data_IF_481212270308
#
_entry.id   IF_481212270308
#
_cell.length_a   1.000
_cell.length_b   1.000
_cell.length_c   1.000
_cell.angle_alpha   90.00
_cell.angle_beta   90.00
_cell.angle_gamma   90.00
#
_symmetry.space_group_name_H-M   'P 1'
#
loop_
_entity.id
_entity.type
_entity.pdbx_description
1 polymer ?
#
# COMPACT_ATOMS: atom_id res chain seq x y z
N UNK A 1 43.92 -3.51 -25.42
CA UNK A 1 44.44 -3.18 -24.29
C UNK A 1 43.47 -3.30 -23.17
N UNK A 2 43.88 -4.02 -22.34
CA UNK A 2 42.89 -4.56 -21.07
C UNK A 2 43.22 -3.34 -20.31
N UNK A 3 42.15 -2.73 -20.36
CA UNK A 3 41.49 -1.52 -18.79
C UNK A 3 41.44 -2.09 -17.49
N UNK A 4 41.87 -1.86 -16.46
CA UNK A 4 42.25 -2.35 -15.24
C UNK A 4 40.95 -3.36 -14.80
N UNK A 5 41.43 -4.50 -14.11
CA UNK A 5 40.34 -4.89 -13.00
C UNK A 5 40.55 -3.49 -12.05
N UNK A 6 39.48 -2.99 -11.27
CA UNK A 6 39.84 -2.34 -9.88
C UNK A 6 40.56 -3.66 -8.99
N UNK A 7 41.21 -3.51 -8.49
CA UNK A 7 42.18 -4.10 -7.19
C UNK A 7 41.13 -3.56 -6.11
N UNK A 8 40.24 -4.46 -5.94
CA UNK A 8 39.08 -4.22 -4.35
C UNK A 8 39.62 -4.50 -3.37
N UNK A 9 41.17 -4.38 -3.11
CA UNK A 9 41.76 -4.84 -1.69
C UNK A 9 41.46 -3.96 -0.49
N UNK A 10 41.42 -4.85 0.57
CA UNK A 10 41.61 -4.81 1.90
C UNK A 10 42.19 -3.46 2.57
N UNK A 11 41.20 -2.72 2.60
CA UNK A 11 41.49 -1.17 4.03
C UNK A 11 41.91 -2.01 5.24
N UNK A 12 42.91 -1.74 5.77
CA UNK A 12 43.43 -1.73 7.05
C UNK A 12 42.18 -3.62 7.63
N UNK A 13 42.13 -4.57 7.16
CA UNK A 13 41.87 -5.80 7.24
C UNK A 13 40.71 -6.59 7.79
N UNK A 14 39.85 -5.00 7.71
CA UNK A 14 38.50 -5.37 7.12
C UNK A 14 37.53 -5.88 5.77
N UNK A 15 36.99 -6.49 5.27
CA UNK A 15 35.84 -6.65 4.70
C UNK A 15 35.72 -5.72 3.53
N UNK A 16 36.05 -4.70 2.20
CA UNK A 16 35.22 -3.86 2.24
C UNK A 16 33.78 -3.97 2.02
N UNK A 17 33.12 -3.43 1.92
CA UNK A 17 31.54 -3.43 2.25
C UNK A 17 31.63 -2.48 0.95
N UNK A 18 30.73 -3.29 -0.35
CA UNK A 18 30.45 -2.70 -1.41
C UNK A 18 28.88 -2.81 -1.53
N UNK A 19 28.01 -2.29 -2.15
CA UNK A 19 26.81 -1.89 -2.59
C UNK A 19 26.57 -1.66 -4.40
N UNK A 20 25.68 -2.76 -4.81
CA UNK A 20 25.05 -2.41 -5.75
C UNK A 20 23.71 -2.04 -6.11
N UNK A 21 23.39 -0.90 -7.00
CA UNK A 21 22.13 0.15 -6.49
C UNK A 21 21.50 -0.50 -8.10
N UNK A 22 20.43 -1.50 -7.91
CA UNK A 22 19.93 -1.64 -9.55
C UNK A 22 19.10 -0.69 -10.27
N UNK A 23 18.85 0.25 -10.12
CA UNK A 23 18.53 1.55 -10.61
C UNK A 23 19.56 1.71 -11.87
N UNK A 24 21.04 2.01 -11.25
CA UNK A 24 22.28 2.05 -12.44
C UNK A 24 22.36 1.51 -13.47
N UNK A 25 21.76 0.13 -13.35
CA UNK A 25 21.72 -0.78 -14.46
C UNK A 25 20.35 -1.27 -15.38
N UNK A 26 19.22 -1.09 -14.37
CA UNK A 26 18.39 -1.41 -15.26
C UNK A 26 17.46 -0.51 -16.60
N UNK A 27 17.46 -1.32 -17.36
CA UNK A 27 17.63 -0.84 -18.82
C UNK A 27 15.38 -1.04 -18.95
N UNK A 28 14.56 -1.53 -18.50
CA UNK A 28 13.75 -1.70 -18.67
C UNK A 28 12.70 -2.90 -17.58
N UNK A 29 11.69 -2.75 -17.16
CA UNK A 29 10.98 -3.50 -16.72
C UNK A 29 10.11 -4.37 -17.80
N UNK A 30 9.93 -5.49 -17.76
CA UNK A 30 9.26 -6.46 -18.19
C UNK A 30 8.23 -7.52 -17.16
N UNK A 31 6.83 -7.26 -17.90
CA UNK A 31 6.07 -8.24 -16.96
C UNK A 31 5.33 -9.36 -17.97
N UNK A 32 5.95 -10.66 -17.12
CA UNK A 32 5.76 -11.61 -17.77
C UNK A 32 4.45 -11.90 -17.16
N UNK A 33 3.85 -13.06 -18.22
CA UNK A 33 2.74 -14.29 -17.49
C UNK A 33 3.47 -15.87 -17.60
N UNK A 34 3.39 -16.32 -17.13
CA UNK A 34 4.10 -17.88 -16.51
C UNK A 34 3.32 -18.75 -16.22
N UNK A 35 2.69 -19.89 -16.93
CA UNK A 35 2.32 -20.73 -16.53
C UNK A 35 2.78 -22.24 -16.54
N UNK A 36 2.62 -22.87 -15.39
CA UNK A 36 2.68 -24.58 -15.25
C UNK A 36 1.78 -24.95 -15.57
N UNK A 37 1.88 -25.96 -17.15
CA UNK A 37 0.91 -26.94 -17.36
C UNK A 37 1.51 -28.14 -16.96
N UNK A 38 0.28 -28.35 -15.67
CA UNK A 38 0.27 -29.80 -14.77
C UNK A 38 0.06 -29.64 -13.02
N UNK A 39 0.30 -30.43 -12.57
CA UNK A 39 0.59 -31.04 -11.26
C UNK A 39 1.92 -30.83 -10.40
N UNK A 40 2.72 -31.41 -11.71
CA UNK A 40 3.96 -31.72 -11.25
C UNK A 40 5.02 -30.39 -11.89
N UNK A 41 5.37 -29.22 -11.44
CA UNK A 41 6.28 -28.23 -11.48
C UNK A 41 7.51 -28.65 -12.39
N UNK A 42 8.23 -30.18 -12.82
CA UNK A 42 9.04 -30.65 -13.49
C UNK A 42 8.73 -31.44 -14.78
N UNK A 43 7.85 -31.52 -14.51
CA UNK A 43 7.30 -32.79 -16.14
C UNK A 43 6.83 -31.57 -17.49
N UNK A 44 6.51 -31.12 -17.31
CA UNK A 44 5.39 -30.40 -18.59
C UNK A 44 6.15 -28.86 -18.70
N UNK A 45 7.30 -28.54 -18.13
CA UNK A 45 7.86 -27.33 -18.85
C UNK A 45 6.99 -26.14 -18.22
N UNK A 46 7.81 -24.95 -18.59
CA UNK A 46 7.56 -23.72 -18.19
C UNK A 46 7.44 -22.73 -19.43
N UNK A 47 5.73 -22.07 -19.59
CA UNK A 47 5.69 -21.07 -20.69
C UNK A 47 5.75 -19.69 -20.01
N UNK A 48 6.53 -18.83 -20.96
CA UNK A 48 6.52 -17.55 -20.53
C UNK A 48 6.31 -16.52 -21.80
N UNK A 49 5.70 -15.69 -21.34
CA UNK A 49 5.15 -14.62 -22.62
C UNK A 49 5.12 -13.02 -21.88
N UNK A 50 5.51 -12.53 -22.54
CA UNK A 50 5.48 -10.73 -22.11
C UNK A 50 4.70 -10.45 -22.58
N UNK A 51 3.89 -9.67 -21.77
CA UNK A 51 2.59 -9.05 -21.26
C UNK A 51 2.68 -7.79 -21.21
N UNK A 52 3.71 -6.62 -20.82
CA UNK A 52 3.79 -5.78 -20.88
C UNK A 52 5.79 -5.24 -20.92
N UNK A 53 6.06 -4.08 -21.37
CA UNK A 53 7.34 -3.65 -20.91
C UNK A 53 7.13 -2.58 -21.12
N UNK A 54 7.81 -1.88 -20.29
CA UNK A 54 7.93 -0.03 -19.44
C UNK A 54 9.03 0.20 -19.36
N UNK A 55 9.91 1.37 -19.57
CA UNK A 55 10.67 2.07 -18.77
C UNK A 55 10.79 2.89 -17.34
N UNK A 56 9.00 3.09 -17.26
CA UNK A 56 8.47 2.79 -15.54
C UNK A 56 7.85 2.20 -14.92
N UNK A 57 8.48 1.96 -13.62
CA UNK A 57 8.15 1.29 -12.75
C UNK A 57 6.50 0.87 -12.56
N UNK A 58 5.89 2.31 -12.34
CA UNK A 58 4.22 2.49 -11.86
C UNK A 58 3.79 2.02 -13.30
N UNK A 59 4.12 2.10 -14.44
CA UNK A 59 3.71 1.72 -15.42
C UNK A 59 3.84 0.06 -15.44
N UNK A 60 4.72 -0.24 -15.27
CA UNK A 60 5.34 -1.80 -14.98
C UNK A 60 4.42 -2.77 -13.15
N UNK A 61 3.93 -1.94 -12.86
CA UNK A 61 2.52 -2.21 -11.76
C UNK A 61 1.18 -1.79 -11.81
N UNK A 62 1.42 -1.38 -12.96
CA UNK A 62 0.21 -0.68 -13.32
C UNK A 62 -0.40 -2.09 -14.22
N UNK A 63 0.81 -2.26 -15.43
CA UNK A 63 0.18 -3.50 -16.49
C UNK A 63 0.47 -4.91 -15.57
N UNK A 64 1.24 -5.09 -14.58
CA UNK A 64 1.21 -6.20 -13.37
C UNK A 64 -0.80 -6.24 -12.81
N UNK A 65 -0.56 -5.41 -12.19
CA UNK A 65 -1.79 -5.11 -11.82
C UNK A 65 -3.23 -5.56 -12.30
N UNK A 66 -3.51 -5.04 -13.33
CA UNK A 66 -4.35 -5.10 -15.16
C UNK A 66 -4.32 -6.34 -15.66
N UNK A 67 -2.96 -6.90 -15.87
CA UNK A 67 -2.76 -8.66 -16.18
C UNK A 67 -3.87 -9.20 -16.12
N UNK A 68 -4.49 -10.05 -14.80
CA UNK A 68 -5.33 -10.57 -14.61
C UNK A 68 -6.90 -10.31 -14.89
N UNK A 69 -7.39 -9.71 -15.69
CA UNK A 69 -8.28 -8.71 -15.81
C UNK A 69 -9.63 -10.15 -16.29
N UNK A 70 -8.76 -10.66 -17.38
CA UNK A 70 -9.79 -11.36 -18.10
C UNK A 70 -9.25 -13.11 -17.87
N UNK A 71 -7.78 -13.36 -16.99
CA UNK A 71 -8.07 -14.73 -16.61
C UNK A 71 -8.69 -15.51 -15.61
N UNK A 72 -8.90 -16.74 -16.66
CA UNK A 72 -9.91 -18.31 -15.79
C UNK A 72 -9.22 -18.54 -14.39
N UNK A 73 -9.93 -17.90 -13.62
CA UNK A 73 -9.13 -18.53 -12.45
C UNK A 73 -9.95 -20.13 -11.70
N UNK A 74 -10.74 -20.64 -12.94
CA UNK A 74 -11.23 -22.02 -12.90
C UNK A 74 -10.15 -23.38 -13.48
N UNK A 75 -9.28 -22.46 -14.07
CA UNK A 75 -7.77 -23.46 -14.46
C UNK A 75 -7.24 -24.14 -13.62
N UNK A 76 -6.60 -25.21 -13.62
CA UNK A 76 -5.27 -26.26 -12.74
C UNK A 76 -4.39 -25.57 -12.81
N UNK A 77 -4.38 -24.96 -13.84
CA UNK A 77 -2.72 -24.81 -14.19
C UNK A 77 -2.15 -23.46 -13.20
N UNK A 78 -1.13 -23.80 -12.82
CA UNK A 78 -0.31 -22.95 -12.23
C UNK A 78 0.03 -21.99 -12.80
N UNK A 79 -0.40 -20.48 -12.07
CA UNK A 79 -0.44 -19.19 -13.50
C UNK A 79 0.13 -18.22 -12.34
N UNK A 80 1.15 -17.30 -12.42
CA UNK A 80 1.67 -16.33 -11.94
C UNK A 80 1.92 -14.84 -12.89
N UNK A 81 2.02 -14.02 -12.51
CA UNK A 81 2.60 -12.81 -13.14
C UNK A 81 3.71 -12.08 -12.34
N UNK A 82 4.63 -11.45 -13.12
CA UNK A 82 6.16 -11.17 -12.58
C UNK A 82 6.48 -10.18 -12.99
N UNK A 83 7.03 -9.11 -13.18
CA UNK A 83 7.64 -7.81 -13.25
C UNK A 83 9.34 -8.37 -12.86
N UNK A 84 9.93 -8.07 -14.03
CA UNK A 84 11.35 -8.55 -13.88
C UNK A 84 11.92 -7.37 -14.83
N UNK A 85 12.79 -6.89 -13.65
CA UNK A 85 13.72 -5.53 -14.08
C UNK A 85 14.97 -6.22 -14.69
N UNK A 86 14.99 -5.71 -16.58
CA UNK A 86 16.00 -6.56 -17.00
C UNK A 86 17.47 -5.28 -17.07
N UNK A 87 18.67 -5.86 -17.09
CA UNK A 87 20.13 -5.02 -17.05
C UNK A 87 20.11 -4.58 -18.48
N UNK A 88 20.91 -3.07 -18.42
CA UNK A 88 21.44 -2.79 -20.04
C UNK A 88 22.20 -3.90 -20.31
N UNK A 89 22.88 -3.78 -21.81
CA UNK A 89 23.84 -4.56 -21.98
C UNK A 89 23.91 -5.86 -21.80
N UNK A 90 22.64 -6.63 -21.09
CA UNK A 90 22.85 -7.96 -20.50
C UNK A 90 21.63 -8.54 -21.05
N UNK A 91 21.51 -9.80 -22.14
CA UNK A 91 19.82 -10.73 -22.33
C UNK A 91 19.54 -11.03 -21.46
N UNK A 92 18.15 -10.85 -20.98
CA UNK A 92 17.63 -11.56 -19.85
C UNK A 92 17.44 -12.68 -19.78
N UNK A 93 18.52 -13.97 -18.76
CA UNK A 93 18.01 -15.16 -18.60
C UNK A 93 17.54 -15.60 -17.72
N UNK A 94 16.59 -16.41 -17.78
CA UNK A 94 15.29 -16.78 -16.58
C UNK A 94 16.30 -18.35 -16.11
N UNK A 95 15.90 -18.93 -15.36
CA UNK A 95 16.47 -20.35 -14.63
C UNK A 95 15.07 -21.03 -14.60
N UNK A 96 15.43 -22.27 -14.02
CA UNK A 96 14.44 -23.49 -14.74
C UNK A 96 12.97 -22.97 -13.99
N UNK A 97 13.00 -22.00 -12.94
CA UNK A 97 11.46 -21.71 -12.32
C UNK A 97 11.11 -20.58 -12.83
N UNK A 98 11.89 -19.57 -13.78
CA UNK A 98 11.32 -18.24 -14.69
C UNK A 98 11.68 -17.46 -13.65
N UNK A 99 12.23 -17.07 -12.74
CA UNK A 99 13.48 -16.34 -12.25
C UNK A 99 14.47 -15.70 -12.75
N UNK A 100 14.83 -14.75 -12.87
CA UNK A 100 15.74 -13.86 -13.26
C UNK A 100 17.39 -14.21 -13.15
N UNK A 101 18.02 -15.01 -13.90
CA UNK A 101 19.51 -14.55 -13.61
C UNK A 101 20.09 -13.49 -12.55
N UNK A 102 20.49 -13.81 -12.12
CA UNK A 102 20.86 -12.36 -10.83
C UNK A 102 22.10 -11.17 -11.68
N UNK A 103 22.36 -11.97 -12.88
CA UNK A 103 23.51 -11.15 -13.99
C UNK A 103 22.81 -10.33 -14.83
N UNK A 104 21.63 -10.66 -15.03
CA UNK A 104 21.06 -10.38 -16.40
C UNK A 104 19.56 -9.33 -16.19
N UNK A 105 19.14 -9.73 -14.82
CA UNK A 105 17.73 -9.16 -13.76
C UNK A 105 17.52 -9.40 -13.26
N UNK A 106 16.09 -8.77 -12.05
CA UNK A 106 15.69 -8.61 -10.96
C UNK A 106 14.33 -8.82 -11.08
N UNK A 107 14.10 -9.80 -10.17
CA UNK A 107 12.23 -10.03 -9.83
C UNK A 107 11.95 -8.95 -9.24
N UNK A 108 11.48 -8.03 -9.24
CA UNK A 108 10.67 -7.18 -8.34
C UNK A 108 9.48 -7.52 -7.67
N UNK A 109 8.81 -8.08 -8.43
CA UNK A 109 7.16 -8.94 -7.52
C UNK A 109 6.65 -9.44 -8.76
N UNK A 110 5.20 -9.73 -7.98
CA UNK A 110 4.89 -10.40 -8.51
C UNK A 110 2.99 -11.06 -7.80
N UNK A 111 1.88 -11.24 -8.85
CA UNK A 111 0.91 -11.79 -8.58
C UNK A 111 0.86 -13.11 -8.65
N UNK A 112 0.28 -14.14 -7.49
CA UNK A 112 0.44 -15.70 -7.79
C UNK A 112 -1.25 -15.94 -7.14
N UNK A 113 -1.77 -17.06 -7.62
CA UNK A 113 -2.75 -17.22 -6.93
C UNK A 113 -2.47 -18.60 -6.10
N UNK A 114 -3.38 -18.52 -4.67
CA UNK A 114 -2.97 -19.50 -3.68
C UNK A 114 -3.46 -21.19 -4.15
N UNK A 115 -2.61 -21.74 -4.34
CA UNK A 115 -2.52 -23.46 -4.93
C UNK A 115 -3.37 -24.24 -4.76
N UNK A 116 -3.51 -23.90 -3.14
CA UNK A 116 -4.20 -24.91 -2.48
C UNK A 116 -5.48 -24.57 -1.65
N UNK A 117 -6.24 -23.65 -2.39
CA UNK A 117 -7.30 -22.82 -2.19
C UNK A 117 -8.87 -23.53 -3.34
N UNK A 118 -9.68 -23.78 -2.78
CA UNK A 118 -11.31 -23.90 -3.79
C UNK A 118 -10.74 -23.42 -4.71
N UNK A 119 -11.16 -23.21 -5.91
CA UNK A 119 -11.00 -22.33 -7.31
C UNK A 119 -12.15 -21.58 -7.33
N UNK A 120 -12.63 -21.63 -6.88
CA UNK A 120 -14.25 -20.27 -6.15
C UNK A 120 -13.65 -19.48 -5.23
N UNK A 121 -12.69 -19.59 -4.62
CA UNK A 121 -12.27 -18.92 -3.35
C UNK A 121 -11.36 -18.39 -3.77
N UNK A 122 -10.37 -18.71 -4.92
CA UNK A 122 -8.89 -17.96 -5.13
C UNK A 122 -9.23 -16.27 -5.55
N UNK A 123 -8.50 -15.83 -5.11
CA UNK A 123 -7.84 -14.38 -5.49
C UNK A 123 -6.57 -14.30 -5.30
N UNK A 124 -5.99 -13.19 -6.31
CA UNK A 124 -4.40 -12.65 -6.90
C UNK A 124 -3.82 -11.97 -5.55
N UNK A 125 -2.50 -12.54 -4.87
CA UNK A 125 -2.52 -12.16 -4.24
C UNK A 125 -0.98 -11.74 -4.69
N UNK A 126 -0.54 -10.35 -4.37
CA UNK A 126 0.69 -9.80 -4.87
C UNK A 126 2.10 -10.12 -2.98
N UNK A 127 3.15 -9.99 -4.00
CA UNK A 127 4.37 -10.46 -3.26
C UNK A 127 5.83 -9.46 -4.04
N UNK A 128 5.78 -9.14 -3.05
CA UNK A 128 7.24 -7.61 -3.08
C UNK A 128 8.14 -9.00 -2.73
N UNK A 129 8.91 -9.14 -4.45
CA UNK A 129 10.08 -9.79 -4.20
C UNK A 129 11.28 -8.98 -3.75
N UNK A 130 11.61 -7.99 -4.38
CA UNK A 130 12.92 -6.81 -4.35
C UNK A 130 12.90 -5.46 -5.06
N UNK A 131 12.70 -4.38 -4.05
CA UNK A 131 12.27 -2.82 -4.12
C UNK A 131 13.68 -2.35 -5.08
N UNK A 132 13.54 -2.04 -6.55
CA UNK A 132 15.33 -1.64 -7.23
C UNK A 132 15.40 -0.17 -6.42
N UNK A 133 15.02 0.39 -6.13
CA UNK A 133 15.56 1.37 -4.95
C UNK A 133 16.62 1.17 -3.73
N UNK A 134 16.56 -0.25 -3.26
CA UNK A 134 17.09 -0.52 -2.09
C UNK A 134 18.70 -0.88 -2.45
N UNK A 135 19.81 -0.81 -2.11
CA UNK A 135 20.88 -1.01 -2.26
C UNK A 135 20.75 -2.89 -2.27
N UNK A 136 21.59 -3.30 -3.18
CA UNK A 136 22.38 -5.33 -2.58
C UNK A 136 23.56 -4.74 -1.96
N UNK A 137 23.61 -5.09 -0.61
CA UNK A 137 25.04 -5.05 -0.18
C UNK A 137 25.95 -5.81 -0.46
N UNK A 138 26.98 -6.22 -1.01
CA UNK A 138 28.12 -6.84 -1.17
C UNK A 138 28.93 -7.42 -0.12
N UNK A 139 29.23 -8.47 0.85
CA UNK A 139 30.09 -8.51 2.45
C UNK A 139 31.49 -9.09 1.77
N UNK A 140 31.75 -9.25 0.51
CA UNK A 140 33.22 -9.67 0.35
C UNK A 140 33.31 -9.75 -1.05
N UNK A 141 34.25 -8.60 -1.78
CA UNK A 141 34.53 -8.34 -2.91
C UNK A 141 35.49 -8.97 -3.38
N UNK A 142 36.52 -9.91 -2.77
CA UNK A 142 37.83 -10.28 -2.68
C UNK A 142 37.58 -12.23 -2.91
N UNK A 143 36.39 -12.47 -1.87
CA UNK A 143 35.91 -14.02 -1.74
C UNK A 143 35.12 -13.97 -2.50
N UNK A 144 34.81 -12.95 -3.63
CA UNK A 144 33.75 -13.44 -4.27
C UNK A 144 33.81 -14.17 -5.31
N UNK A 145 34.55 -15.02 -5.71
CA UNK A 145 35.41 -15.71 -6.58
C UNK A 145 34.93 -17.24 -6.40
N UNK A 146 33.97 -17.65 -5.37
CA UNK A 146 33.89 -19.28 -5.74
C UNK A 146 31.79 -19.44 -5.76
N UNK A 147 30.71 -19.41 -4.99
CA UNK A 147 29.46 -19.73 -5.25
C UNK A 147 28.74 -18.72 -4.89
N UNK A 148 28.19 -17.16 -5.62
CA UNK A 148 27.09 -16.57 -6.35
C UNK A 148 27.77 -16.56 -7.91
N UNK A 149 26.92 -17.15 -8.81
CA UNK A 149 27.41 -17.26 -10.44
C UNK A 149 26.87 -15.79 -10.55
N UNK A 150 26.10 -15.36 -9.80
CA UNK A 150 24.88 -14.18 -10.33
C UNK A 150 25.25 -12.56 -10.33
N UNK A 151 26.76 -12.13 -9.51
CA UNK A 151 26.83 -10.73 -9.56
C UNK A 151 28.49 -11.12 -9.90
N UNK A 152 28.74 -11.70 -10.52
CA UNK A 152 30.22 -11.86 -11.31
C UNK A 152 30.63 -10.72 -12.27
N UNK A 153 28.95 -10.60 -13.28
CA UNK A 153 29.70 -10.29 -14.29
C UNK A 153 28.55 -8.64 -14.23
N UNK A 154 28.76 -8.35 -12.97
CA UNK A 154 28.30 -6.47 -12.70
C UNK A 154 29.95 -6.25 -13.22
N UNK A 155 29.40 -4.95 -13.89
CA UNK A 155 30.46 -4.15 -14.16
C UNK A 155 30.84 -3.12 -12.81
N UNK A 156 32.16 -3.29 -12.53
CA UNK A 156 33.18 -2.90 -11.37
C UNK A 156 32.34 -1.11 -10.99
N UNK A 157 32.37 -0.48 -12.28
CA UNK A 157 31.92 1.08 -12.27
C UNK A 157 30.50 0.96 -11.71
N UNK A 158 29.44 0.29 -11.55
CA UNK A 158 28.29 0.32 -11.06
C UNK A 158 28.24 -0.24 -9.74
N UNK A 159 29.64 -0.51 -8.97
CA UNK A 159 30.17 -0.97 -7.16
C UNK A 159 30.08 0.24 -6.71
N UNK A 160 29.47 0.57 -5.66
CA UNK A 160 29.77 1.98 -4.95
C UNK A 160 30.16 1.00 -3.54
N UNK A 161 31.90 1.84 -2.99
CA UNK A 161 31.98 1.84 -2.04
C UNK A 161 31.07 1.94 -0.48
N UNK A 162 31.26 1.78 0.47
CA UNK A 162 30.94 2.80 2.07
C UNK A 162 31.71 3.91 1.88
N UNK A 163 31.06 5.42 1.78
CA UNK A 163 31.55 6.42 2.24
C UNK A 163 32.14 6.91 0.88
N UNK A 164 32.21 6.51 -0.48
CA UNK A 164 33.03 7.21 -1.54
C UNK A 164 32.02 8.38 -2.15
N UNK A 165 30.83 9.05 -1.64
CA UNK A 165 30.31 9.98 -1.94
C UNK A 165 29.72 11.12 -0.95
N UNK A 166 30.29 12.25 -0.69
CA UNK A 166 30.03 13.10 -0.18
C UNK A 166 28.45 13.67 -0.45
N UNK A 167 27.45 13.64 0.51
CA UNK A 167 25.47 14.39 0.20
C UNK A 167 25.86 15.39 1.45
N UNK A 168 24.68 15.97 1.41
CA UNK A 168 24.63 17.21 2.49
C UNK A 168 23.35 16.46 3.10
N UNK A 169 24.02 16.04 4.47
CA UNK A 169 23.17 15.77 5.28
C UNK A 169 22.01 16.34 6.23
N UNK A 170 21.71 17.30 6.21
CA UNK A 170 21.02 18.43 6.34
C UNK A 170 19.69 18.16 5.16
N UNK A 171 20.04 18.01 3.64
CA UNK A 171 18.82 17.67 2.73
C UNK A 171 18.78 15.99 3.33
N UNK A 172 19.55 15.55 3.07
CA UNK A 172 19.27 14.15 3.91
C UNK A 172 18.21 13.58 4.95
N UNK A 173 18.84 13.96 5.97
CA UNK A 173 17.60 14.32 7.07
C UNK A 173 16.50 15.16 7.40
N UNK A 174 16.51 15.92 6.48
CA UNK A 174 15.03 16.65 6.29
C UNK A 174 14.14 15.97 5.72
N UNK A 175 15.00 14.94 4.11
CA UNK A 175 13.67 14.49 3.71
C UNK A 175 13.22 12.92 4.34
N UNK A 176 13.89 12.24 4.72
CA UNK A 176 14.27 10.91 5.75
C UNK A 176 12.92 11.68 6.62
N UNK A 177 13.29 12.64 7.27
CA UNK A 177 11.92 12.85 8.41
C UNK A 177 10.56 13.20 7.66
N UNK A 178 10.82 13.55 6.24
CA UNK A 178 9.66 13.90 5.59
C UNK A 178 8.69 12.88 5.13
N UNK A 179 9.38 11.91 4.56
CA UNK A 179 8.77 10.48 4.34
C UNK A 179 8.23 10.08 5.60
N UNK A 180 9.30 9.85 6.46
CA UNK A 180 8.91 9.70 7.85
C UNK A 180 7.54 10.11 8.69
N UNK A 181 7.09 11.46 8.43
CA UNK A 181 5.94 12.09 8.75
C UNK A 181 4.41 11.94 7.22
N UNK A 182 5.02 11.43 6.71
CA UNK A 182 4.04 10.80 5.34
C UNK A 182 3.61 9.40 5.99
N UNK A 183 4.36 8.94 6.76
CA UNK A 183 3.66 7.19 7.19
C UNK A 183 4.73 6.26 6.54
N UNK A 184 6.08 7.08 6.14
CA UNK A 184 6.64 5.68 5.49
C UNK A 184 7.75 4.79 6.26
N UNK A 185 8.03 5.71 7.42
CA UNK A 185 8.93 5.41 8.42
C UNK A 185 10.47 5.44 7.23
N UNK A 186 10.96 4.10 7.72
CA UNK A 186 12.69 4.18 6.86
C UNK A 186 12.90 3.13 5.93
N UNK A 187 11.50 2.80 5.49
CA UNK A 187 11.89 2.03 4.25
C UNK A 187 12.71 1.97 3.06
N UNK A 188 13.06 3.74 3.17
CA UNK A 188 13.51 4.40 1.95
C UNK A 188 14.78 4.99 2.57
N UNK A 189 15.03 4.67 3.68
CA UNK A 189 16.02 5.80 4.12
C UNK A 189 17.87 5.41 3.36
N UNK A 190 17.93 4.28 3.28
CA UNK A 190 19.14 4.22 1.77
C UNK A 190 18.93 4.60 0.57
N UNK A 191 17.68 4.23 0.15
CA UNK A 191 17.47 4.56 -1.19
C UNK A 191 17.41 5.92 -1.39
N UNK A 192 16.95 6.90 -0.26
CA UNK A 192 17.44 8.46 -0.40
C UNK A 192 18.40 8.91 -0.18
N UNK A 193 19.30 8.01 0.92
CA UNK A 193 20.65 8.41 0.89
C UNK A 193 21.38 8.61 -0.63
N UNK A 194 21.29 7.00 -1.68
CA UNK A 194 21.52 6.93 -2.72
C UNK A 194 21.22 7.77 -3.54
N UNK A 195 20.34 8.21 -3.45
CA UNK A 195 19.58 9.10 -5.12
C UNK A 195 20.13 10.96 -4.74
N UNK A 196 20.70 10.94 -3.40
CA UNK A 196 20.79 11.92 -2.95
C UNK A 196 22.09 12.01 -3.29
N UNK A 197 22.91 11.12 -3.17
CA UNK A 197 24.63 10.77 -3.39
C UNK A 197 24.40 10.70 -5.16
N UNK A 198 23.94 10.54 -5.84
CA UNK A 198 23.52 10.66 -7.29
C UNK A 198 23.79 11.89 -7.68
N UNK A 199 23.50 13.09 -6.81
CA UNK A 199 22.97 14.31 -7.29
C UNK A 199 22.18 14.20 -8.74
N UNK A 200 21.82 13.86 -8.98
CA UNK A 200 20.65 13.88 -10.64
C UNK A 200 19.34 14.53 -10.37
N UNK A 201 19.24 15.77 -11.60
CA UNK A 201 18.09 16.55 -11.55
C UNK A 201 17.04 16.19 -11.12
N UNK A 202 16.40 14.93 -11.84
CA UNK A 202 14.97 14.40 -11.10
C UNK A 202 15.70 13.06 -10.29
N UNK A 203 14.83 12.16 -9.46
CA UNK A 203 14.69 11.07 -8.76
C UNK A 203 13.27 10.87 -8.45
N UNK A 204 13.63 9.24 -8.78
CA UNK A 204 11.88 8.70 -7.98
C UNK A 204 12.69 7.54 -7.10
N UNK A 205 11.80 7.82 -5.85
CA UNK A 205 11.35 6.23 -5.10
C UNK A 205 10.33 5.60 -5.20
N UNK A 206 9.72 4.48 -4.97
CA UNK A 206 9.08 3.65 -4.85
C UNK A 206 8.65 3.02 -3.71
N UNK A 207 7.83 2.54 -3.23
CA UNK A 207 7.67 2.54 -1.75
C UNK A 207 6.04 1.35 -2.20
N UNK A 208 6.11 0.10 -1.61
CA UNK A 208 4.76 -0.64 -1.57
C UNK A 208 4.14 -1.09 -0.03
N UNK A 209 2.93 -0.89 -0.52
CA UNK A 209 2.03 -1.55 1.28
C UNK A 209 0.49 -1.66 1.13
N UNK A 210 0.40 -2.31 2.56
CA UNK A 210 -1.15 -2.89 2.27
C UNK A 210 -1.94 -1.85 2.89
N UNK A 211 -2.92 -1.21 2.77
CA UNK A 211 -3.97 -0.57 3.02
C UNK A 211 -4.98 -1.97 3.58
N UNK A 212 -5.16 -2.09 5.22
CA UNK A 212 -5.87 -3.47 5.11
C UNK A 212 -5.68 -4.38 3.75
N UNK A 213 -6.89 -4.61 3.10
CA UNK A 213 -6.64 -5.66 1.73
C UNK A 213 -6.48 -5.44 0.43
N UNK A 214 -6.41 -3.50 0.69
CA UNK A 214 -5.82 -2.85 -0.51
C UNK A 214 -4.18 -2.80 -1.13
N UNK A 215 -4.13 -3.16 -2.15
CA UNK A 215 -2.24 -2.74 -2.38
C UNK A 215 -2.29 -1.36 -2.92
N UNK A 216 -0.97 -0.72 -2.22
CA UNK A 216 -1.03 0.80 -2.59
C UNK A 216 0.37 0.32 -3.03
N UNK A 217 1.21 0.83 -4.09
CA UNK A 217 2.24 1.62 -4.57
C UNK A 217 2.39 2.72 -4.95
N UNK A 218 3.50 3.34 -4.60
CA UNK A 218 3.52 5.28 -4.29
C UNK A 218 5.19 5.16 -4.75
N UNK A 219 4.84 6.36 -5.45
CA UNK A 219 6.03 7.02 -6.44
C UNK A 219 6.24 8.14 -5.46
N UNK A 220 7.64 8.74 -5.59
CA UNK A 220 8.07 9.80 -4.79
C UNK A 220 9.20 10.62 -5.54
N UNK A 221 8.48 11.30 -6.17
CA UNK A 221 9.25 12.37 -7.21
C UNK A 221 9.78 13.62 -7.05
N UNK A 222 11.23 13.62 -7.20
CA UNK A 222 12.25 14.52 -6.20
C UNK A 222 12.75 15.34 -7.67
N UNK A 223 13.08 16.42 -7.55
CA UNK A 223 13.66 17.63 -8.08
C UNK A 223 14.72 18.19 -7.66
N UNK A 224 16.04 18.19 -7.81
CA UNK A 224 16.99 19.58 -7.63
C UNK A 224 16.57 20.49 -8.45
N UNK A 225 17.12 21.35 -7.26
CA UNK A 225 17.05 23.01 -7.50
C UNK A 225 17.78 23.28 -8.58
N UNK A 226 17.00 24.41 -9.25
CA UNK A 226 18.03 24.40 -10.97
C UNK A 226 18.79 25.86 -10.28
N UNK A 227 18.75 26.48 -9.17
CA UNK A 227 19.53 27.60 -8.84
C UNK A 227 21.33 27.05 -8.48
N UNK A 228 22.08 27.91 -9.41
CA UNK A 228 23.58 27.54 -9.43
C UNK A 228 23.84 27.35 -7.99
N UNK A 229 24.87 26.73 -7.94
CA UNK A 229 25.54 26.16 -6.34
C UNK A 229 24.50 25.85 -4.96
N UNK A 230 23.38 25.24 -5.65
CA UNK A 230 22.18 24.88 -4.90
C UNK A 230 22.19 23.50 -4.48
N UNK A 231 22.35 22.54 -3.38
CA UNK A 231 22.07 21.50 -3.01
C UNK A 231 21.00 21.20 -2.68
N UNK A 232 19.60 21.76 -2.71
CA UNK A 232 18.65 21.79 -2.05
C UNK A 232 17.64 20.63 -3.03
N UNK A 233 16.86 19.96 -2.79
CA UNK A 233 16.06 18.72 -3.77
C UNK A 233 14.86 19.16 -3.11
N UNK A 234 13.83 19.05 -3.91
CA UNK A 234 12.53 18.84 -3.52
C UNK A 234 11.62 18.30 -4.05
N UNK A 235 10.31 17.40 -3.18
CA UNK A 235 9.29 16.47 -3.25
C UNK A 235 8.94 17.19 -4.27
N UNK A 236 8.26 17.56 -4.96
CA UNK A 236 7.21 17.55 -6.35
C UNK A 236 5.93 17.02 -6.13
N UNK A 237 6.04 15.48 -6.52
CA UNK A 237 4.50 15.15 -7.04
C UNK A 237 4.81 13.41 -5.63
N UNK A 238 3.65 12.97 -5.31
CA UNK A 238 3.51 12.31 -5.56
C UNK A 238 2.57 11.22 -5.74
N UNK A 239 2.56 10.18 -6.34
CA UNK A 239 1.79 9.36 -7.43
C UNK A 239 1.42 8.08 -6.37
N UNK A 240 0.25 7.64 -6.62
CA UNK A 240 -0.44 6.42 -6.17
C UNK A 240 -0.96 5.37 -6.92
N UNK A 241 -0.79 4.35 -7.06
CA UNK A 241 -1.64 3.18 -7.96
C UNK A 241 -1.95 2.39 -6.99
N UNK A 242 -3.30 2.26 -6.28
CA UNK A 242 -4.09 1.43 -5.86
C UNK A 242 -4.78 0.22 -6.23
N UNK A 243 -4.57 -1.14 -6.07
CA UNK A 243 -5.25 -2.14 -6.39
C UNK A 243 -6.29 -2.70 -4.98
N UNK A 244 -7.89 -1.78 -5.15
CA UNK A 244 -8.75 -2.38 -4.11
C UNK A 244 -8.80 -3.99 -4.26
N UNK A 245 -9.44 -4.49 -2.90
CA UNK A 245 -9.69 -5.64 -3.23
C UNK A 245 -10.86 -5.98 -4.00
N UNK A 246 -12.04 -4.99 -3.83
CA UNK A 246 -12.68 -5.07 -4.71
C UNK A 246 -13.28 -3.37 -5.16
N UNK A 247 -13.39 -3.45 -6.55
CA UNK A 247 -13.20 -2.06 -7.51
C UNK A 247 -12.53 -2.81 -8.32
N UNK A 248 -11.92 -1.13 -9.27
CA UNK A 248 -11.28 -0.79 -10.24
C UNK A 248 -10.04 -0.35 -9.50
N UNK A 249 -8.19 -0.95 -10.45
CA UNK A 249 -7.32 -0.03 -10.27
C UNK A 249 -7.69 1.25 -9.48
N UNK A 250 -7.02 2.05 -9.28
CA UNK A 250 -7.15 3.70 -9.46
C UNK A 250 -5.23 4.02 -9.70
N UNK A 251 -5.27 5.42 -10.40
CA UNK A 251 -4.27 5.56 -10.25
C UNK A 251 -4.39 7.27 -10.54
N UNK A 252 -3.47 8.12 -9.52
CA UNK A 252 -3.79 9.53 -9.36
C UNK A 252 -2.46 9.93 -8.81
N UNK A 253 -1.96 11.06 -9.23
CA UNK A 253 -0.73 12.24 -9.05
C UNK A 253 -1.33 13.27 -8.31
N UNK A 254 -0.12 13.61 -7.04
CA UNK A 254 -0.82 14.55 -6.44
C UNK A 254 0.50 15.63 -6.51
N UNK A 255 0.41 16.41 -7.21
CA UNK A 255 1.55 17.65 -6.54
C UNK A 255 1.72 18.39 -5.15
N UNK A 256 3.17 18.25 -4.80
CA UNK A 256 3.35 18.54 -3.44
C UNK A 256 3.87 20.03 -3.74
N UNK A 257 3.59 20.78 -3.06
CA UNK A 257 4.55 22.19 -2.78
C UNK A 257 4.47 22.51 -1.15
N UNK A 258 5.00 24.13 -0.92
CA UNK A 258 5.03 24.08 -0.09
C UNK A 258 3.78 24.71 1.23
N UNK A 259 2.86 24.54 0.66
CA UNK A 259 1.64 25.25 1.24
C UNK A 259 0.88 23.90 1.29
N UNK A 260 1.11 22.91 0.67
CA UNK A 260 0.51 21.51 1.06
C UNK A 260 0.93 21.00 2.01
N UNK A 261 -0.78 20.79 3.00
CA UNK A 261 -0.36 19.91 3.98
C UNK A 261 0.47 19.09 4.21
N UNK A 262 1.03 18.63 5.33
CA UNK A 262 1.98 17.49 5.58
C UNK A 262 0.96 16.44 5.69
N UNK A 263 0.35 15.90 4.12
CA UNK A 263 -0.81 14.94 3.56
C UNK A 263 0.52 13.41 3.81
N UNK A 264 0.36 12.76 4.52
CA UNK A 264 0.56 10.99 4.72
C UNK A 264 0.08 10.08 3.24
N UNK A 265 0.85 9.29 2.93
CA UNK A 265 0.21 8.36 1.74
C UNK A 265 -1.32 7.59 2.14
N UNK A 266 -1.62 7.53 3.61
CA UNK A 266 -2.56 6.94 3.90
C UNK A 266 -3.88 7.74 3.75
N UNK A 267 -3.49 9.43 4.09
CA UNK A 267 -4.52 10.47 3.97
C UNK A 267 -4.89 10.46 1.87
N UNK A 268 -3.69 10.27 1.15
CA UNK A 268 -4.15 10.52 -0.04
C UNK A 268 -5.16 9.44 -0.90
N UNK A 269 -4.13 7.99 0.15
CA UNK A 269 -5.35 6.36 -0.20
C UNK A 269 -6.50 6.62 0.24
N UNK A 270 -6.90 7.15 1.40
CA UNK A 270 -8.42 7.58 1.98
C UNK A 270 -8.89 8.75 0.79
N UNK A 271 -8.46 9.66 0.53
CA UNK A 271 -9.00 10.24 -0.90
C UNK A 271 -9.65 10.18 -2.02
N UNK A 272 -8.80 9.05 -2.68
CA UNK A 272 -8.75 8.11 -3.62
C UNK A 272 -9.88 7.37 -3.19
N UNK A 273 -10.43 6.63 -2.20
CA UNK A 273 -11.72 6.10 -1.57
C UNK A 273 -12.68 6.27 -1.15
N UNK A 274 -12.78 7.90 -1.44
CA UNK A 274 -13.23 9.13 -1.44
C UNK A 274 -13.72 9.35 -0.08
N UNK A 275 -13.18 9.25 0.93
CA UNK A 275 -13.04 9.59 2.24
C UNK A 275 -11.85 11.28 2.30
N UNK A 276 -12.92 12.07 3.09
CA UNK A 276 -12.12 13.09 4.09
C UNK A 276 -11.18 12.87 4.84
N UNK A 277 -9.96 13.67 5.27
CA UNK A 277 -9.45 14.23 6.07
C UNK A 277 -9.43 15.14 6.40
N UNK A 278 -8.38 15.39 7.99
CA UNK A 278 -8.51 16.85 8.49
C UNK A 278 -6.86 17.22 7.70
N UNK A 279 -6.17 17.90 6.65
CA UNK A 279 -5.16 18.45 6.63
C UNK A 279 -4.92 19.45 7.24
N UNK A 280 -5.12 19.92 8.17
CA UNK A 280 -4.51 21.30 9.16
C UNK A 280 -5.26 21.33 10.11
N UNK A 281 -4.59 20.64 11.34
CA UNK A 281 -5.52 21.15 12.60
C UNK A 281 -5.82 22.37 12.90
N UNK A 282 -4.48 23.27 13.06
CA UNK A 282 -5.00 24.53 13.74
C UNK A 282 -5.78 25.28 12.65
N UNK A 283 -6.08 25.37 11.03
CA UNK A 283 -7.07 26.05 10.90
C UNK A 283 -8.07 25.05 11.23
N UNK A 284 -8.56 23.90 11.27
CA UNK A 284 -9.48 22.97 11.21
C UNK A 284 -9.66 22.80 9.71
N UNK A 285 -9.02 22.31 8.90
CA UNK A 285 -9.12 22.45 7.20
C UNK A 285 -9.22 20.78 6.76
N UNK A 286 -10.37 20.65 6.40
CA UNK A 286 -10.61 19.44 5.76
C UNK A 286 -10.18 19.34 4.22
N UNK A 287 -9.89 18.36 3.87
CA UNK A 287 -9.12 18.02 2.37
C UNK A 287 -10.10 16.25 2.25
N UNK A 288 -10.58 16.79 0.78
CA UNK A 288 -10.94 15.68 -0.19
C UNK A 288 -10.85 15.39 -1.50
N UNK A 289 -10.84 14.57 -2.51
CA UNK A 289 -11.02 14.14 -4.00
C UNK A 289 -12.13 14.54 -4.24
N UNK A 290 -12.06 15.59 -5.27
CA UNK A 290 -13.01 16.05 -6.17
C UNK A 290 -13.70 15.27 -7.56
N UNK A 291 -14.06 14.18 -7.33
CA UNK A 291 -14.03 13.22 -8.50
C UNK A 291 -14.71 13.54 -9.42
N UNK A 292 -15.24 14.83 -9.08
CA UNK A 292 -16.59 15.90 -10.42
C UNK A 292 -15.65 16.24 -11.36
N UNK A 293 -14.14 16.59 -11.07
CA UNK A 293 -13.38 17.28 -11.67
C UNK A 293 -12.21 16.76 -12.31
N UNK A 294 -11.45 16.88 -12.80
CA UNK A 294 -10.46 16.04 -13.48
C UNK A 294 -9.52 16.99 -14.39
N UNK A 295 -8.19 16.79 -14.24
CA UNK A 295 -7.35 18.05 -14.76
C UNK A 295 -6.69 17.58 -16.12
N UNK A 296 -5.84 17.97 -17.15
CA UNK A 296 -5.33 17.57 -18.20
C UNK A 296 -4.65 15.87 -18.04
N UNK A 297 -4.17 15.75 -16.88
CA UNK A 297 -3.64 14.62 -17.13
C UNK A 297 -4.55 13.08 -15.93
N UNK A 298 -5.95 13.67 -16.27
CA UNK A 298 -7.22 12.39 -15.87
C UNK A 298 -7.18 12.42 -14.16
N UNK A 299 -5.95 13.41 -13.39
CA UNK A 299 -6.05 13.35 -12.36
C UNK A 299 -6.92 14.20 -11.43
N UNK A 300 -7.87 13.78 -10.60
CA UNK A 300 -8.66 14.40 -9.86
C UNK A 300 -8.19 15.37 -8.41
N UNK A 301 -8.46 16.91 -8.37
CA UNK A 301 -7.76 17.50 -7.28
C UNK A 301 -8.52 17.48 -5.75
N UNK A 302 -7.57 17.80 -5.08
CA UNK A 302 -7.91 17.66 -3.79
C UNK A 302 -8.31 19.45 -3.18
N UNK A 303 -9.30 19.12 -2.86
CA UNK A 303 -10.31 20.29 -2.87
C UNK A 303 -10.36 20.77 -0.94
N UNK A 304 -10.09 21.70 -0.40
CA UNK A 304 -10.39 21.94 1.13
C UNK A 304 -11.60 22.92 1.30
N UNK A 305 -11.99 22.50 2.96
CA UNK A 305 -13.12 22.86 3.54
C UNK A 305 -13.01 23.08 4.89
N UNK A 306 -13.65 24.16 5.39
CA UNK A 306 -13.21 24.62 6.65
C UNK A 306 -14.42 24.46 7.48
N UNK A 307 -14.29 24.92 8.92
CA UNK A 307 -15.87 24.75 9.76
C UNK A 307 -16.27 24.05 9.96
N UNK A 308 -15.89 22.29 9.85
CA UNK A 308 -16.44 20.85 10.06
C UNK A 308 -15.67 20.46 11.26
N UNK A 309 -16.76 20.65 12.36
CA UNK A 309 -16.31 20.03 13.62
C UNK A 309 -16.57 18.53 13.99
N UNK A 310 -15.52 17.56 13.74
CA UNK A 310 -15.82 16.20 14.54
C UNK A 310 -16.83 15.61 15.00
N UNK A 311 -16.60 16.54 16.09
CA UNK A 311 -16.66 16.10 17.95
C UNK A 311 -18.29 17.09 18.11
N UNK A 312 -18.73 17.86 17.51
CA UNK A 312 -19.86 18.62 17.18
C UNK A 312 -20.70 17.43 16.12
N UNK A 313 -20.28 17.05 15.40
CA UNK A 313 -20.92 16.10 14.40
C UNK A 313 -21.30 14.60 15.22
N UNK A 314 -20.41 13.78 15.73
CA UNK A 314 -20.09 12.80 16.00
C UNK A 314 -21.22 13.15 17.60
N UNK A 315 -21.08 14.10 18.39
CA UNK A 315 -22.06 13.81 19.59
C UNK A 315 -23.30 14.14 19.26
N UNK A 316 -23.97 14.41 17.83
CA UNK A 316 -25.22 14.09 17.14
C UNK A 316 -25.77 12.90 17.24
N UNK A 317 -25.53 11.82 17.43
CA UNK A 317 -25.44 10.43 17.70
C UNK A 317 -25.07 9.69 18.82
N UNK A 318 -25.79 8.76 18.94
CA UNK A 318 -25.44 7.93 20.78
C UNK A 318 -24.50 6.49 20.31
N UNK A 319 -23.25 7.15 19.62
CA UNK A 319 -22.30 6.30 19.90
C UNK A 319 -21.34 5.87 20.88
N UNK A 320 -21.21 4.52 21.32
CA UNK A 320 -20.91 4.18 22.11
C UNK A 320 -19.65 4.41 22.74
N UNK A 321 -18.69 4.68 21.79
CA UNK A 321 -17.25 4.97 22.20
C UNK A 321 -17.56 6.47 22.65
N UNK A 322 -18.11 7.25 22.46
CA UNK A 322 -18.00 8.36 22.59
C UNK A 322 -17.97 8.82 24.42
N UNK A 323 -19.19 7.64 25.01
CA UNK A 323 -19.21 7.43 26.48
C UNK A 323 -18.20 7.23 27.43
N UNK A 324 -16.79 6.99 26.80
CA UNK A 324 -15.39 6.94 26.96
C UNK A 324 -14.81 7.92 26.57
N UNK A 325 -13.96 9.27 27.47
CA UNK A 325 -13.06 10.29 26.64
C UNK A 325 -11.74 9.69 25.95
N UNK A 326 -11.21 8.49 26.68
CA UNK A 326 -10.11 7.65 25.99
C UNK A 326 -10.69 7.44 24.15
N UNK A 327 -11.75 6.36 24.56
CA UNK A 327 -11.92 5.87 22.92
C UNK A 327 -12.77 6.84 22.28
N UNK A 328 -13.59 7.88 22.55
CA UNK A 328 -13.90 8.84 21.56
C UNK A 328 -13.03 9.69 21.19
N UNK A 329 -11.23 10.28 21.78
CA UNK A 329 -9.90 10.48 21.49
C UNK A 329 -9.26 9.71 20.35
N UNK A 330 -9.51 8.53 20.23
CA UNK A 330 -9.13 7.69 19.19
C UNK A 330 -9.99 7.81 17.90
N UNK A 331 -11.57 7.48 18.15
CA UNK A 331 -12.41 7.49 17.41
C UNK A 331 -11.82 9.19 16.87
N UNK A 332 -12.43 10.01 16.92
CA UNK A 332 -11.83 11.44 16.80
C UNK A 332 -10.48 11.38 15.67
N UNK A 333 -9.12 11.24 16.72
CA UNK A 333 -7.90 10.74 15.41
C UNK A 333 -8.01 10.03 14.60
N UNK A 334 -8.71 8.84 14.68
CA UNK A 334 -8.85 7.73 13.15
C UNK A 334 -9.62 8.67 12.19
N UNK A 335 -11.04 9.56 12.77
CA UNK A 335 -11.35 10.07 11.59
C UNK A 335 -11.09 11.57 11.06
N UNK A 336 -9.67 12.05 11.41
CA UNK A 336 -9.42 13.01 11.26
C UNK A 336 -8.30 12.95 10.10
N UNK A 337 -7.67 11.00 10.38
CA UNK A 337 -6.76 10.45 9.91
C UNK A 337 -7.85 10.36 8.59
N UNK A 338 -8.77 10.41 8.23
CA UNK A 338 -9.58 9.77 6.91
C UNK A 338 -10.25 8.05 7.23
N UNK A 339 -9.86 7.57 8.34
CA UNK A 339 -10.29 6.26 8.35
C UNK A 339 -11.83 6.08 8.69
N UNK A 340 -12.47 4.91 7.80
CA UNK A 340 -13.55 4.37 7.91
C UNK A 340 -13.59 3.71 9.57
N UNK A 341 -13.93 4.14 10.48
CA UNK A 341 -13.68 3.64 11.81
C UNK A 341 -14.98 2.73 12.08
N UNK A 342 -14.82 1.85 12.85
CA UNK A 342 -16.19 0.83 13.19
C UNK A 342 -16.41 1.34 14.79
N UNK A 343 -17.68 1.76 14.73
CA UNK A 343 -18.47 2.39 15.97
C UNK A 343 -19.87 1.48 16.77
N UNK A 344 -19.87 1.31 17.57
CA UNK A 344 -21.04 0.95 18.20
C UNK A 344 -22.30 1.75 18.91
N UNK A 345 -23.22 1.58 17.96
CA UNK A 345 -25.11 2.21 18.47
C UNK A 345 -25.61 1.25 19.23
N UNK A 346 -25.88 1.19 20.19
CA UNK A 346 -26.84 -0.18 21.12
C UNK A 346 -26.51 -1.60 20.66
N UNK A 347 -25.21 -1.96 21.18
CA UNK A 347 -24.85 -2.90 20.17
C UNK A 347 -24.85 -3.66 18.56
N UNK A 348 -25.46 -2.64 17.91
CA UNK A 348 -25.46 -2.47 16.61
C UNK A 348 -23.93 -1.89 16.15
N UNK A 349 -23.12 -2.60 15.18
CA UNK A 349 -22.31 -2.30 14.12
C UNK A 349 -22.26 -1.27 13.21
N UNK A 350 -21.67 -0.54 13.21
CA UNK A 350 -21.29 0.25 12.15
C UNK A 350 -20.32 0.69 11.86
N UNK A 351 -19.94 1.49 10.45
CA UNK A 351 -18.83 1.67 10.04
C UNK A 351 -19.08 3.48 9.60
N UNK A 352 -18.53 4.59 9.88
CA UNK A 352 -18.43 5.62 9.97
C UNK A 352 -17.18 6.58 9.66
N UNK A 353 -18.02 7.09 8.54
CA UNK A 353 -16.11 8.28 8.51
C UNK A 353 -16.44 9.70 8.25
N UNK A 354 -15.91 10.99 7.82
CA UNK A 354 -15.68 12.15 8.35
C UNK A 354 -16.33 12.31 6.58
N UNK A 355 -17.99 13.12 6.69
CA UNK A 355 -18.68 13.66 5.52
C UNK A 355 -18.27 15.46 5.69
N UNK A 356 -16.93 16.49 5.54
CA UNK A 356 -17.34 17.70 5.79
C UNK A 356 -18.01 18.33 5.07
N UNK A 357 -18.20 17.85 3.52
CA UNK A 357 -18.39 19.19 2.40
C UNK A 357 -20.38 18.93 3.05
N UNK A 358 -20.64 18.24 3.82
CA UNK A 358 -22.40 17.94 4.06
C UNK A 358 -22.60 18.11 5.39
N UNK A 359 -21.36 18.89 6.26
CA UNK A 359 -21.90 18.93 7.39
C UNK A 359 -22.08 17.69 8.38
N UNK A 360 -21.70 16.26 8.05
CA UNK A 360 -22.33 15.12 8.43
C UNK A 360 -21.42 13.74 8.52
N UNK A 361 -21.76 12.74 8.50
CA UNK A 361 -21.42 11.71 8.62
C UNK A 361 -21.26 10.62 7.71
N UNK A 362 -20.38 9.81 6.96
CA UNK A 362 -21.13 8.56 5.76
C UNK A 362 -21.24 7.74 6.49
N UNK A 363 -21.70 6.70 6.62
CA UNK A 363 -22.32 5.52 7.19
C UNK A 363 -22.48 4.42 6.58
N UNK A 364 -22.03 3.18 6.94
CA UNK A 364 -21.64 1.74 6.68
C UNK A 364 -22.72 0.86 7.45
N UNK A 365 -23.07 -0.06 7.31
CA UNK A 365 -23.52 -1.14 8.28
C UNK A 365 -21.88 -1.96 8.47
N UNK A 366 -22.36 -3.50 9.07
CA UNK A 366 -21.29 -4.25 9.15
C UNK A 366 -20.37 -4.78 7.90
N UNK A 367 -21.58 -5.11 6.67
CA UNK A 367 -21.33 -5.71 5.55
C UNK A 367 -20.83 -4.56 4.91
N UNK A 368 -20.17 -3.41 5.10
CA UNK A 368 -19.85 -2.34 4.46
C UNK A 368 -20.92 -1.14 3.06
N UNK A 369 -21.93 -2.18 3.15
CA UNK A 369 -22.81 -1.28 2.19
C UNK A 369 -22.98 0.09 2.45
N UNK A 370 -23.20 0.71 2.25
CA UNK A 370 -23.63 2.20 2.56
C UNK A 370 -25.09 2.69 3.00
N UNK A 371 -25.03 3.17 3.89
CA UNK A 371 -26.51 3.73 4.35
C UNK A 371 -26.25 4.98 5.09
N UNK A 372 -27.47 5.52 5.74
CA UNK A 372 -27.72 6.95 6.31
C UNK A 372 -27.56 7.35 7.66
N UNK A 373 -27.69 8.27 7.93
CA UNK A 373 -26.88 8.22 9.15
C UNK A 373 -28.57 8.14 10.41
N UNK A 374 -29.72 8.32 9.60
CA UNK A 374 -30.87 7.84 10.09
C UNK A 374 -31.12 6.14 10.89
N UNK A 375 -30.06 5.20 10.24
CA UNK A 375 -29.91 4.08 10.47
C UNK A 375 -29.19 4.01 11.85
N UNK A 376 -28.55 5.00 12.32
CA UNK A 376 -27.67 5.48 13.31
C UNK A 376 -28.70 5.65 14.85
N UNK A 377 -29.51 6.61 14.35
CA UNK A 377 -30.80 7.24 15.10
C UNK A 377 -31.56 5.86 15.45
N UNK A 378 -32.35 5.19 14.52
CA UNK A 378 -33.32 4.14 14.48
C UNK A 378 -32.37 2.76 15.59
N UNK A 379 -31.30 3.08 15.28
CA UNK A 379 -30.43 2.02 16.06
C UNK A 379 -30.27 2.44 17.91
N UNK A 380 -30.23 3.59 18.51
CA UNK A 380 -30.53 4.04 19.19
C UNK A 380 -31.82 4.06 19.74
N UNK A 381 -32.58 3.79 18.80
CA UNK A 381 -34.11 4.25 19.62
C UNK A 381 -34.76 2.89 19.60
N UNK A 382 -34.26 1.60 19.13
CA UNK A 382 -34.67 0.31 19.62
C UNK A 382 -34.94 -0.07 20.81
N UNK A 383 -33.69 0.38 21.89
CA UNK A 383 -33.38 0.52 22.74
C UNK A 383 -34.66 1.00 23.87
N UNK A 384 -34.80 1.90 23.60
CA UNK A 384 -36.09 2.62 24.23
C UNK A 384 -37.20 1.98 24.50
N UNK A 385 -37.07 1.11 22.90
CA UNK A 385 -38.78 0.50 22.87
C UNK A 385 -38.33 -1.14 23.91
N UNK A 386 -37.58 -1.84 23.73
CA UNK A 386 -37.04 -2.93 24.36
C UNK A 386 -37.14 -2.43 26.06
N UNK A 387 -36.73 -1.57 26.37
CA UNK A 387 -36.83 -0.97 27.84
C UNK A 387 -38.27 -0.33 28.32
N UNK A 388 -39.22 -0.35 27.98
CA UNK A 388 -40.63 0.17 28.10
C UNK A 388 -41.56 -0.82 27.85
N UNK A 389 -40.88 -2.24 27.84
CA UNK A 389 -42.23 -3.76 27.79
C UNK A 389 -42.41 -3.92 29.21
N UNK A 390 -43.83 -3.57 29.79
CA UNK A 390 -44.27 -3.88 31.46
C UNK A 390 -43.52 -4.93 31.30
N UNK A 391 -43.15 -5.36 32.61
CA UNK A 391 -42.58 -6.81 33.01
C UNK A 391 -44.37 -7.36 33.48
N UNK A 392 -45.01 -8.21 32.84
CA UNK A 392 -45.82 -8.93 32.85
C UNK A 392 -45.99 -10.44 33.29
N UNK A 393 -45.27 -11.24 33.96
CA UNK A 393 -45.25 -12.27 34.55
C UNK A 393 -44.95 -12.74 35.81
N UNK A 394 -45.89 -12.29 36.59
CA UNK A 394 -46.30 -12.84 37.99
C UNK A 394 -47.67 -12.59 38.29
N UNK A 395 -48.07 -14.04 38.93
CA UNK A 395 -49.71 -14.05 39.02
C UNK A 395 -50.57 -15.26 37.65
N UNK A 396 -50.18 -16.12 37.34
CA UNK A 396 -51.29 -17.05 37.32
C UNK A 396 -50.70 -18.71 37.63
N UNK A 397 -50.53 -19.18 38.39
CA UNK A 397 -50.10 -20.16 39.07
C UNK A 397 -50.25 -20.94 40.30
N UNK A 398 -51.68 -20.80 40.36
CA UNK A 398 -52.02 -21.42 41.68
C UNK A 398 -53.54 -21.63 41.79
N UNK A 399 -54.19 -22.68 40.89
CA UNK A 399 -55.15 -23.55 40.96
C UNK A 399 -55.30 -24.09 39.72
N UNK A 400 -54.46 -25.71 39.98
CA UNK A 400 -54.75 -26.66 38.79
C UNK A 400 -54.21 -27.63 39.58
N UNK A 401 -54.08 -28.38 40.64
CA UNK A 401 -53.72 -29.68 40.97
C UNK A 401 -54.62 -30.26 42.35
N UNK A 402 -56.10 -30.83 41.85
CA UNK A 402 -57.01 -31.21 42.84
C UNK A 402 -57.91 -31.91 41.55
N UNK A 403 -57.69 -32.78 40.88
CA UNK A 403 -58.68 -34.21 40.61
C UNK A 403 -57.79 -34.80 39.83
N UNK A 404 -56.94 -36.00 40.35
CA UNK A 404 -56.76 -37.42 39.55
C UNK A 404 -57.48 -38.55 40.43
N UNK A 405 -58.58 -38.99 40.15
CA UNK A 405 -59.20 -40.18 40.19
C UNK A 405 -60.58 -40.44 39.05
N UNK A 406 -60.03 -41.19 38.25
CA UNK A 406 -61.11 -42.48 37.93
C UNK A 406 -61.05 -42.47 36.26
N UNK A 407 -60.64 -43.87 36.18
CA UNK A 407 -60.88 -45.15 35.48
C UNK A 407 -60.83 -44.80 33.78
N UNK A 408 -60.21 -45.62 33.45
CA UNK A 408 -60.09 -47.10 33.02
C UNK A 408 -60.81 -47.43 31.93
N UNK A 409 -60.63 -48.49 31.11
CA UNK A 409 -61.07 -49.59 30.18
C UNK A 409 -62.17 -49.05 28.95
N UNK A 410 -61.86 -48.99 27.96
CA UNK A 410 -61.88 -50.43 26.71
C UNK A 410 -61.33 -49.54 25.33
#
# INVERSE_FOLDING_TARGET
>A
MSESVVDMAFHGGKPAIVSFHPLDVIDQYLVFRHTHPGHQVYEIGHEFSIVGRSTDLMDAYDCLLKSPKNEDVGRRDILDYTIIATYKHRPLELDFDGDPIDSTGLRVGGLYYEYNTDTRSRSWEFSEAYNPCKPIVLYDPDDFYSRRRGFRDIDPIYLHRENDRAMNEKVFEYHKNDLRSRGIGDALDDALKIMLEKGEKQGTLYHTQKFGEDLCVSSFHYNKSNRADSDLVFLNQIELLVKPKIGEIQRQTFEIDKDSARVTVKNLYNAMQGRSFLANKDTNEWAYQDFKQTDKHGNHPLVTVKGYDIQTVTGRYDIDQLKNPEEAQILHASLERGNRQMVSVNEKRFFISALPQHDTLRVYKENLQQTTVEALKEAAQEKQKNDQAPDQSIAKDDKALKNNRGQSIS
#
